data_IF_627631362929
#
_entry.id   IF_627631362929
#
_cell.length_a   1.000
_cell.length_b   1.000
_cell.length_c   1.000
_cell.angle_alpha   90.00
_cell.angle_beta   90.00
_cell.angle_gamma   90.00
#
_symmetry.space_group_name_H-M   'P 1'
#
loop_
_entity.id
_entity.type
_entity.pdbx_description
1 polymer ?
#
# COMPACT_ATOMS: atom_id res chain seq x y z
N UNK A 1 -4.48 -1.95 -11.35
CA UNK A 1 -4.59 -1.23 -10.16
C UNK A 1 -6.05 -1.64 -9.22
N UNK A 2 -5.98 -1.80 -8.18
CA UNK A 2 -6.59 -2.12 -7.25
C UNK A 2 -7.16 -1.03 -6.32
N UNK A 3 -8.13 -0.16 -6.69
CA UNK A 3 -8.79 0.61 -6.11
C UNK A 3 -9.58 0.57 -4.89
N UNK A 4 -9.31 1.23 -4.15
CA UNK A 4 -10.34 1.07 -2.25
C UNK A 4 -10.39 2.48 -2.25
N UNK A 5 -11.29 2.93 -2.59
CA UNK A 5 -12.19 4.71 -2.68
C UNK A 5 -12.60 5.14 -1.43
N UNK A 6 -12.95 3.44 -0.23
CA UNK A 6 -13.20 3.73 0.74
C UNK A 6 -12.42 3.69 1.69
N UNK A 7 -11.24 3.12 1.81
CA UNK A 7 -10.21 2.75 2.51
C UNK A 7 -10.54 1.58 3.68
N UNK A 8 -11.68 1.06 3.41
CA UNK A 8 -12.09 -0.72 3.98
C UNK A 8 -11.10 -1.90 3.56
N UNK A 9 -10.52 -1.80 3.13
CA UNK A 9 -9.59 -2.81 2.63
C UNK A 9 -8.71 -3.22 3.98
N UNK A 10 -8.58 -4.37 3.96
CA UNK A 10 -8.03 -5.11 5.62
C UNK A 10 -6.55 -5.47 5.14
N UNK A 11 -5.71 -5.50 6.24
CA UNK A 11 -4.86 -6.04 5.32
C UNK A 11 -4.25 -7.06 4.61
N UNK A 12 -5.19 -7.98 5.36
CA UNK A 12 -4.79 -9.56 4.85
C UNK A 12 -5.38 -9.81 3.50
N UNK A 13 -7.03 -9.12 3.40
CA UNK A 13 -7.51 -9.01 2.28
C UNK A 13 -6.77 -8.44 1.07
N UNK A 14 -6.05 -7.33 1.19
CA UNK A 14 -4.77 -6.93 0.04
C UNK A 14 -3.79 -7.65 -0.11
N UNK A 15 -3.05 -8.73 1.36
CA UNK A 15 -2.49 -10.05 0.78
C UNK A 15 -3.06 -10.71 -0.13
N UNK A 16 -4.17 -11.05 -0.16
CA UNK A 16 -4.95 -12.41 -0.59
C UNK A 16 -5.16 -12.03 -2.46
N UNK A 17 -5.23 -10.21 -2.45
CA UNK A 17 -6.17 -10.11 -3.79
C UNK A 17 -4.52 -10.13 -4.59
N UNK A 18 -3.67 -9.42 -4.15
CA UNK A 18 -2.67 -9.15 -4.64
C UNK A 18 -1.70 -10.44 -5.06
N UNK A 19 -1.82 -11.37 -4.01
CA UNK A 19 -1.33 -12.59 -4.31
C UNK A 19 -1.73 -13.63 -5.68
N UNK A 20 -3.21 -13.31 -5.45
CA UNK A 20 -3.99 -13.97 -6.67
C UNK A 20 -3.53 -13.34 -8.01
N UNK A 21 -3.51 -11.98 -8.12
CA UNK A 21 -3.12 -10.58 -9.07
C UNK A 21 -1.88 -11.33 -9.76
N UNK A 22 -1.04 -11.40 -8.75
CA UNK A 22 0.44 -12.20 -9.15
C UNK A 22 0.47 -13.59 -9.97
N UNK A 23 -0.46 -13.68 -9.44
CA UNK A 23 -0.33 -15.44 -9.86
C UNK A 23 -1.17 -15.52 -11.15
N UNK A 24 -2.22 -14.56 -11.65
CA UNK A 24 -3.66 -14.46 -12.51
C UNK A 24 -2.69 -13.87 -13.82
N UNK A 25 -2.04 -12.88 -13.82
CA UNK A 25 -2.00 -11.71 -14.77
C UNK A 25 -0.73 -11.29 -14.55
N UNK A 26 0.32 -11.45 -15.79
CA UNK A 26 1.20 -10.61 -16.19
C UNK A 26 1.58 -9.36 -16.41
N UNK A 27 0.92 -8.61 -15.48
CA UNK A 27 1.19 -7.10 -15.19
C UNK A 27 1.31 -6.74 -13.83
N UNK A 28 1.87 -4.92 -13.83
CA UNK A 28 2.67 -4.38 -12.76
C UNK A 28 0.67 -4.24 -11.72
N UNK A 29 0.90 -4.43 -10.46
CA UNK A 29 -0.05 -4.53 -9.38
C UNK A 29 0.14 -3.75 -8.33
N UNK A 30 -0.68 -2.38 -8.92
CA UNK A 30 -0.75 -1.19 -8.09
C UNK A 30 -2.02 -1.27 -7.52
N UNK A 31 -1.73 -0.62 -5.61
CA UNK A 31 -2.48 -0.58 -4.51
C UNK A 31 -2.78 1.56 -4.26
N UNK A 32 -4.14 1.63 -4.31
CA UNK A 32 -4.51 2.53 -3.82
C UNK A 32 -5.81 2.79 -3.14
N UNK A 33 -5.83 3.15 -1.56
CA UNK A 33 -6.58 2.88 -0.75
C UNK A 33 -6.37 4.02 -0.36
N UNK A 34 -7.76 4.84 0.60
CA UNK A 34 -7.91 5.98 1.43
C UNK A 34 -7.54 5.12 3.07
N UNK A 35 -7.11 6.36 3.45
CA UNK A 35 -7.36 6.01 5.24
C UNK A 35 -8.25 6.11 6.03
N UNK A 36 -9.29 6.04 5.84
CA UNK A 36 -10.93 6.72 6.30
C UNK A 36 -10.78 5.39 7.52
N UNK A 37 -10.99 3.90 7.04
CA UNK A 37 -10.92 2.74 7.81
C UNK A 37 -9.49 2.94 8.47
N UNK A 38 -8.27 3.41 8.46
CA UNK A 38 -7.38 3.47 9.26
C UNK A 38 -6.80 2.08 9.19
N UNK A 39 -6.92 1.25 8.38
CA UNK A 39 -6.24 -0.11 7.64
C UNK A 39 -5.30 0.38 6.60
N UNK A 40 -4.95 1.64 5.84
CA UNK A 40 -4.30 1.67 4.31
C UNK A 40 -2.71 1.34 4.90
N UNK A 41 -1.88 1.81 6.03
CA UNK A 41 -0.56 1.72 6.24
C UNK A 41 -0.59 -0.10 6.13
N UNK A 42 -1.27 -0.74 6.61
CA UNK A 42 -1.43 -2.03 6.83
C UNK A 42 -1.35 -2.65 5.77
N UNK A 43 -2.79 -2.53 5.01
CA UNK A 43 -3.10 -2.57 3.24
C UNK A 43 -1.73 -2.74 2.38
N UNK A 44 -1.06 -1.65 2.67
CA UNK A 44 0.15 -0.91 1.49
C UNK A 44 1.18 -2.41 2.56
N UNK A 45 1.71 -3.00 3.58
CA UNK A 45 2.78 -3.21 4.25
C UNK A 45 2.42 -4.73 3.72
N UNK A 46 1.06 -5.88 3.83
CA UNK A 46 0.39 -6.47 3.67
C UNK A 46 0.72 -6.71 2.11
N UNK A 47 0.11 -5.86 1.06
CA UNK A 47 0.18 -5.87 -0.47
C UNK A 47 1.80 -6.44 -0.77
N UNK A 48 2.69 -5.23 -0.26
CA UNK A 48 4.27 -5.49 -0.60
C UNK A 48 4.02 -7.22 -0.47
N UNK A 49 4.34 -7.56 0.52
CA UNK A 49 4.93 -8.68 1.13
C UNK A 49 4.09 -9.67 0.43
N UNK A 50 3.02 -9.40 -0.38
CA UNK A 50 2.26 -10.35 -1.57
C UNK A 50 2.72 -9.79 -2.75
N UNK A 51 3.74 -9.29 -3.17
CA UNK A 51 4.56 -8.95 -4.61
C UNK A 51 3.90 -7.89 -5.36
N UNK A 52 3.53 -6.87 -4.06
CA UNK A 52 2.83 -5.43 -4.90
C UNK A 52 3.99 -4.42 -5.79
N UNK A 53 3.44 -3.95 -6.42
CA UNK A 53 4.48 -3.49 -7.47
C UNK A 53 4.61 -1.34 -6.93
N UNK A 54 3.99 -1.37 -7.02
CA UNK A 54 3.35 0.45 -6.19
C UNK A 54 2.34 0.32 -5.47
N UNK A 55 2.49 1.38 -4.18
CA UNK A 55 1.15 1.98 -4.15
C UNK A 55 1.25 3.27 -3.95
N UNK A 56 0.20 4.10 -3.54
CA UNK A 56 0.28 5.47 -2.95
C UNK A 56 0.02 5.68 -2.26
N UNK A 57 1.03 7.36 -2.27
CA UNK A 57 0.84 8.02 -0.64
C UNK A 57 1.04 9.23 -0.82
N UNK A 58 1.10 10.00 0.25
CA UNK A 58 0.51 11.74 0.36
C UNK A 58 1.41 11.72 1.58
N UNK A 59 2.07 13.13 1.33
CA UNK A 59 3.21 13.84 2.24
C UNK A 59 2.40 14.10 3.89
N UNK A 60 3.21 13.92 4.45
CA UNK A 60 2.56 13.40 6.24
C UNK A 60 1.70 14.81 6.18
N UNK A 61 1.58 15.95 6.09
CA UNK A 61 1.47 17.35 6.07
C UNK A 61 -0.33 16.95 5.53
N UNK A 62 -0.63 16.27 4.42
CA UNK A 62 -1.96 15.96 3.46
C UNK A 62 -2.21 14.54 3.42
N UNK A 63 -1.72 14.07 4.64
CA UNK A 63 -2.44 12.64 4.83
C UNK A 63 -3.20 12.21 5.46
N UNK A 64 -3.71 11.01 5.89
CA UNK A 64 -4.69 10.77 7.07
C UNK A 64 -6.25 10.25 6.53
N UNK A 65 -6.98 10.66 7.45
CA UNK A 65 -8.20 10.26 6.87
C UNK A 65 -8.95 10.07 5.56
N UNK A 66 -9.74 11.10 4.94
CA UNK A 66 -10.03 10.76 3.53
C UNK A 66 -9.29 11.00 2.65
N UNK A 67 -7.52 11.10 2.91
CA UNK A 67 -6.50 11.15 2.09
C UNK A 67 -5.87 9.76 2.40
N UNK A 68 -4.29 9.35 1.61
CA UNK A 68 -4.07 8.10 1.52
C UNK A 68 -2.83 8.22 2.45
N UNK A 69 -2.16 7.04 2.91
CA UNK A 69 -1.63 7.12 3.88
C UNK A 69 -0.25 7.65 3.38
N UNK A 70 0.72 8.10 4.64
CA UNK A 70 2.01 8.99 4.45
C UNK A 70 2.63 8.04 3.98
N UNK A 71 3.41 8.77 3.24
CA UNK A 71 4.97 8.17 2.32
C UNK A 71 6.02 8.07 3.54
N UNK A 72 6.24 9.19 3.69
CA UNK A 72 7.34 9.11 5.29
C UNK A 72 7.45 7.55 5.93
N UNK A 73 6.22 6.97 6.58
CA UNK A 73 5.69 6.26 7.36
C UNK A 73 5.87 5.01 6.74
N UNK A 74 5.31 4.89 5.55
CA UNK A 74 5.96 3.62 4.77
C UNK A 74 6.80 2.81 3.95
N UNK A 75 7.32 4.41 3.38
CA UNK A 75 9.16 4.04 3.62
C UNK A 75 10.19 3.86 4.36
N UNK A 76 9.63 4.55 5.69
CA UNK A 76 10.55 4.28 6.88
C UNK A 76 10.41 3.09 7.18
N UNK A 77 9.04 2.43 7.26
CA UNK A 77 8.49 0.76 7.86
C UNK A 77 9.20 -0.12 6.85
N UNK A 78 9.23 0.34 5.68
CA UNK A 78 10.27 -0.07 4.35
C UNK A 78 11.58 -0.49 4.27
N UNK A 79 12.10 0.17 5.00
CA UNK A 79 13.64 0.65 5.14
C UNK A 79 13.93 -0.53 5.55
N UNK A 80 15.58 -0.85 5.15
CA UNK A 80 16.07 -1.85 5.47
C UNK A 80 15.80 -3.00 5.35
N UNK A 81 14.48 -3.41 5.22
CA UNK A 81 13.98 -4.50 4.36
C UNK A 81 14.14 -4.92 3.03
N UNK A 82 13.40 -6.32 2.20
CA UNK A 82 14.11 -6.51 0.76
C UNK A 82 12.86 -5.96 -0.28
N UNK A 83 12.09 -4.93 0.36
CA UNK A 83 11.04 -4.21 -0.26
C UNK A 83 11.48 -2.20 -0.08
N UNK A 84 12.73 -2.05 0.43
CA UNK A 84 13.70 -1.10 0.87
C UNK A 84 13.18 0.11 -0.68
N UNK A 85 12.48 1.30 -0.37
CA UNK A 85 12.02 1.99 -1.54
C UNK A 85 12.97 2.64 -2.33
N UNK A 86 14.05 2.68 -1.25
CA UNK A 86 15.38 3.63 -2.14
C UNK A 86 15.07 4.91 -2.29
N UNK A 87 13.64 5.28 -1.18
CA UNK A 87 13.83 7.45 -1.35
C UNK A 87 14.46 8.08 0.24
N UNK A 88 14.37 9.03 0.00
CA UNK A 88 15.54 9.98 0.95
C UNK A 88 14.56 11.01 1.46
N UNK A 89 14.28 10.16 3.14
CA UNK A 89 12.79 11.23 3.36
C UNK A 89 13.70 11.53 4.83
#
# INVERSE_FOLDING_TARGET
CIKDMAGMISPYVAYDLVSLFKDKLDLPVQLHTHYIGGMAIGACLKGVEAGLDAFDACAGPLAFGSSQPPAETLVRALQGTEWDTGLDI
#
